data_IF_683835704689
#
_entry.id   IF_683835704689
#
_cell.length_a   1.000
_cell.length_b   1.000
_cell.length_c   1.000
_cell.angle_alpha   90.00
_cell.angle_beta   90.00
_cell.angle_gamma   90.00
#
_symmetry.space_group_name_H-M   'P 1'
#
loop_
_entity.id
_entity.type
_entity.pdbx_description
1 polymer ?
#
# COMPACT_ATOMS: atom_id res chain seq x y z
N UNK A 1 14.92 35.55 29.88
CA UNK A 1 14.69 34.14 29.31
C UNK A 1 13.43 33.66 29.05
N UNK A 2 12.47 34.01 29.64
CA UNK A 2 10.94 33.67 29.31
C UNK A 2 9.97 33.99 28.12
N UNK A 3 10.96 34.61 26.98
CA UNK A 3 10.27 34.61 25.72
C UNK A 3 11.03 33.31 24.16
N UNK A 4 11.50 32.53 25.16
CA UNK A 4 12.06 31.72 24.08
C UNK A 4 11.32 30.15 23.80
N UNK A 5 10.51 29.93 25.16
CA UNK A 5 9.55 28.60 25.29
C UNK A 5 8.36 28.69 24.69
N UNK A 6 8.06 30.09 24.35
CA UNK A 6 6.22 30.16 23.58
C UNK A 6 6.16 29.70 22.30
N UNK A 7 7.23 29.75 21.35
CA UNK A 7 6.94 29.71 19.96
C UNK A 7 7.93 28.29 19.98
N UNK A 8 8.29 27.56 21.09
CA UNK A 8 8.60 26.24 20.56
C UNK A 8 7.45 25.48 20.85
N UNK A 9 6.83 25.87 21.95
CA UNK A 9 5.37 25.02 21.82
C UNK A 9 4.85 25.33 21.17
N UNK A 10 4.32 26.33 20.10
CA UNK A 10 3.31 26.40 19.52
C UNK A 10 3.80 25.55 18.30
N UNK A 11 5.32 25.42 17.75
CA UNK A 11 5.75 24.54 16.61
C UNK A 11 5.54 23.19 17.20
N UNK A 12 5.67 22.99 17.75
CA UNK A 12 5.78 21.56 18.49
C UNK A 12 4.32 20.83 18.36
N UNK A 13 3.01 22.05 18.49
CA UNK A 13 1.81 21.23 19.02
C UNK A 13 1.21 21.51 17.09
N UNK A 14 1.77 22.34 16.36
CA UNK A 14 1.54 22.50 14.77
C UNK A 14 2.32 21.08 14.46
N UNK A 15 2.85 20.87 14.57
CA UNK A 15 3.91 19.38 14.16
C UNK A 15 3.17 17.92 14.93
N UNK A 16 2.47 18.07 16.09
CA UNK A 16 1.54 17.21 16.23
C UNK A 16 0.35 17.54 15.85
N UNK A 17 -0.15 18.29 16.00
CA UNK A 17 -1.56 18.41 14.71
C UNK A 17 -1.34 17.90 13.28
N UNK A 18 -0.44 18.22 12.51
CA UNK A 18 0.03 18.02 11.47
C UNK A 18 0.29 16.16 11.12
N UNK A 19 0.29 15.47 11.87
CA UNK A 19 0.68 14.36 12.24
C UNK A 19 -0.65 13.60 12.18
N UNK A 20 -1.59 14.18 13.39
CA UNK A 20 -2.70 13.60 13.52
C UNK A 20 -3.51 13.88 11.96
N UNK A 21 -3.47 15.01 11.17
CA UNK A 21 -4.44 15.17 10.06
C UNK A 21 -3.81 14.57 8.77
N UNK A 22 -2.33 14.28 8.94
CA UNK A 22 -1.86 13.26 7.55
C UNK A 22 -0.97 12.07 8.09
N UNK A 23 -2.31 10.91 7.86
CA UNK A 23 -1.70 9.22 8.14
C UNK A 23 -0.61 9.12 7.83
N UNK A 24 0.64 8.55 8.13
CA UNK A 24 1.54 8.07 7.60
C UNK A 24 1.30 7.14 6.68
N UNK A 25 2.23 6.83 5.67
CA UNK A 25 1.85 6.45 4.49
C UNK A 25 1.86 4.82 4.92
N UNK A 26 2.74 4.34 6.11
CA UNK A 26 2.29 2.71 6.93
C UNK A 26 0.86 2.40 7.07
N UNK A 27 0.51 3.72 7.74
CA UNK A 27 -0.94 3.48 8.63
C UNK A 27 -2.05 3.17 7.48
N UNK A 28 -1.61 4.31 5.83
CA UNK A 28 -2.70 3.80 4.60
C UNK A 28 -2.31 2.36 4.29
N UNK A 29 -1.40 2.31 4.00
CA UNK A 29 -1.35 0.99 3.69
C UNK A 29 -2.20 -0.15 4.59
N UNK A 30 -1.47 -0.41 5.76
CA UNK A 30 -2.21 -1.37 6.51
C UNK A 30 -3.65 -1.08 7.04
N UNK A 31 -4.18 -0.08 7.21
CA UNK A 31 -5.62 0.26 6.53
C UNK A 31 -6.61 -0.28 5.42
N UNK A 32 -6.13 -0.07 4.48
CA UNK A 32 -6.34 -0.88 3.18
C UNK A 32 -6.66 -2.01 2.96
N UNK A 33 -5.18 -2.88 3.40
CA UNK A 33 -5.84 -4.29 3.66
C UNK A 33 -6.32 -4.50 4.55
N UNK A 34 -6.25 -4.28 5.70
CA UNK A 34 -7.06 -4.62 6.88
C UNK A 34 -9.04 -4.63 6.37
N UNK A 35 -9.21 -3.77 5.65
CA UNK A 35 -10.46 -3.56 4.69
C UNK A 35 -11.04 -4.50 3.90
N UNK A 36 -9.90 -5.29 3.81
CA UNK A 36 -9.93 -6.48 2.96
C UNK A 36 -9.96 -7.95 3.60
N UNK A 37 -9.83 -7.53 5.16
CA UNK A 37 -9.18 -8.94 6.10
C UNK A 37 -8.14 -9.23 6.20
N UNK A 38 -7.03 -8.51 5.68
CA UNK A 38 -5.45 -9.24 5.83
C UNK A 38 -5.03 -8.26 6.53
N UNK A 39 -4.01 -8.66 7.30
CA UNK A 39 -2.96 -8.25 8.54
C UNK A 39 -1.58 -8.78 8.03
N UNK A 40 -1.13 -7.36 8.35
CA UNK A 40 0.20 -7.12 7.79
C UNK A 40 1.21 -7.33 8.72
N UNK A 41 2.54 -7.41 8.22
CA UNK A 41 3.82 -7.49 9.81
C UNK A 41 3.83 -5.97 10.16
N UNK A 42 4.15 -5.13 11.29
CA UNK A 42 4.74 -4.43 11.81
C UNK A 42 5.35 -3.68 10.93
N UNK A 43 6.84 -4.21 10.46
CA UNK A 43 7.91 -3.96 9.65
C UNK A 43 7.93 -4.06 8.46
N UNK A 44 8.14 -2.87 7.78
CA UNK A 44 7.69 -2.83 6.10
C UNK A 44 9.19 -3.56 6.06
N UNK A 45 9.09 -4.73 4.59
CA UNK A 45 10.32 -6.19 4.37
C UNK A 45 11.05 -4.63 3.36
N UNK A 46 10.53 -3.55 2.24
CA UNK A 46 10.88 -3.13 1.51
C UNK A 46 10.18 -1.52 0.98
N UNK A 47 10.73 -0.46 0.82
CA UNK A 47 10.06 0.42 0.30
C UNK A 47 10.84 0.87 -0.81
N UNK A 48 10.25 0.91 -2.05
CA UNK A 48 11.12 1.51 -3.17
C UNK A 48 10.14 2.25 -4.14
N UNK A 49 11.31 3.33 -4.52
CA UNK A 49 10.50 4.45 -5.54
C UNK A 49 10.26 3.36 -7.12
N UNK A 50 8.77 4.12 -7.28
CA UNK A 50 8.58 3.57 -8.43
C UNK A 50 8.59 4.72 -9.83
N UNK A 51 8.72 4.62 -10.99
CA UNK A 51 8.41 5.37 -12.08
C UNK A 51 7.14 4.15 -12.78
N UNK A 52 5.95 5.03 -12.85
CA UNK A 52 5.08 4.39 -13.66
C UNK A 52 5.47 4.82 -15.35
N UNK A 53 5.05 3.83 -16.10
CA UNK A 53 5.35 4.29 -17.64
C UNK A 53 4.36 5.29 -18.06
N UNK A 54 4.78 5.77 -19.40
CA UNK A 54 3.89 7.14 -19.73
C UNK A 54 2.63 6.57 -20.29
N UNK A 55 2.41 5.46 -20.61
CA UNK A 55 1.34 4.50 -21.33
C UNK A 55 1.28 3.18 -20.54
N UNK A 56 0.14 2.39 -20.90
CA UNK A 56 0.27 1.08 -20.53
C UNK A 56 0.70 0.50 -21.34
N UNK A 57 1.54 -0.15 -20.97
CA UNK A 57 2.43 -1.63 -22.09
C UNK A 57 1.44 -2.90 -21.39
N UNK A 58 1.54 -3.78 -22.23
CA UNK A 58 0.95 -5.14 -21.76
C UNK A 58 0.54 -5.47 -20.78
N UNK A 59 2.08 -5.51 -20.18
CA UNK A 59 1.97 -6.11 -18.62
C UNK A 59 1.53 -4.78 -17.60
N UNK A 60 1.66 -3.82 -17.76
CA UNK A 60 0.75 -3.18 -16.78
C UNK A 60 -0.80 -2.75 -16.84
N UNK A 61 -1.25 -3.03 -18.50
CA UNK A 61 -2.74 -3.65 -18.46
C UNK A 61 -3.16 -4.88 -17.79
N UNK A 62 -2.58 -5.73 -17.90
CA UNK A 62 -2.59 -6.86 -16.87
C UNK A 62 -2.60 -6.48 -15.16
N UNK A 63 -1.63 -5.73 -15.31
CA UNK A 63 -1.95 -5.61 -13.50
C UNK A 63 -2.89 -4.66 -12.79
N UNK A 64 -2.75 -3.75 -14.11
CA UNK A 64 -4.28 -2.49 -14.04
C UNK A 64 -5.82 -3.53 -13.94
N UNK A 65 -6.26 -4.67 -14.91
CA UNK A 65 -7.47 -5.04 -14.40
C UNK A 65 -7.15 -5.65 -13.16
N UNK A 66 -6.23 -6.29 -12.76
CA UNK A 66 -6.16 -6.86 -11.55
C UNK A 66 -6.42 -5.67 -10.60
N UNK A 67 -5.68 -4.59 -10.16
CA UNK A 67 -6.18 -3.49 -9.70
C UNK A 67 -7.83 -3.46 -9.51
N UNK A 68 -9.04 -3.27 -10.99
CA UNK A 68 -10.13 -2.70 -11.20
C UNK A 68 -10.70 -3.47 -9.99
N UNK A 69 -10.34 -5.13 -9.73
CA UNK A 69 -11.10 -5.40 -8.62
C UNK A 69 -11.36 -5.21 -7.37
N UNK A 70 -10.14 -3.93 -7.26
CA UNK A 70 -10.02 -3.40 -5.79
C UNK A 70 -11.01 -1.67 -5.69
N UNK A 71 -11.23 -1.65 -7.13
CA UNK A 71 -12.15 -0.77 -7.86
C UNK A 71 -10.97 0.47 -7.98
N UNK A 72 -9.63 0.71 -8.03
CA UNK A 72 -8.34 1.01 -8.22
C UNK A 72 -8.04 1.05 -10.13
N UNK A 73 -7.53 2.02 -10.48
CA UNK A 73 -7.15 1.97 -11.55
C UNK A 73 -5.54 3.19 -11.83
N UNK A 74 -4.90 2.82 -12.69
CA UNK A 74 -3.61 2.89 -12.43
C UNK A 74 -3.59 4.32 -13.54
N UNK A 75 -4.59 4.70 -14.51
CA UNK A 75 -4.54 5.67 -15.30
C UNK A 75 -4.93 6.48 -15.44
N UNK A 76 -4.82 7.34 -14.40
CA UNK A 76 -4.88 8.83 -13.90
C UNK A 76 -3.14 8.70 -13.46
N UNK A 77 -2.30 7.92 -12.79
CA UNK A 77 -1.07 7.91 -12.54
C UNK A 77 -0.16 7.96 -13.04
N UNK A 78 -0.08 7.48 -14.65
CA UNK A 78 1.01 7.48 -15.61
C UNK A 78 1.55 8.25 -15.77
N UNK A 79 2.90 8.30 -15.74
CA UNK A 79 4.32 8.44 -15.97
C UNK A 79 4.58 9.01 -14.40
N UNK A 80 3.86 9.07 -13.57
CA UNK A 80 4.22 9.27 -11.96
C UNK A 80 5.19 8.63 -11.36
N UNK A 81 5.37 9.32 -10.31
CA UNK A 81 6.66 8.40 -9.74
C UNK A 81 6.27 8.36 -8.21
N UNK A 82 5.62 7.14 -7.95
CA UNK A 82 5.33 6.79 -6.41
C UNK A 82 6.52 5.63 -5.92
N UNK A 83 5.61 5.42 -4.61
CA UNK A 83 6.37 4.53 -3.77
C UNK A 83 5.79 3.01 -3.35
N UNK A 84 6.02 2.33 -3.42
CA UNK A 84 5.77 0.60 -3.24
C UNK A 84 6.22 0.62 -2.06
N UNK A 85 5.50 0.25 -0.98
CA UNK A 85 5.73 -0.46 0.50
C UNK A 85 5.10 -1.87 0.19
N UNK A 86 5.92 -3.00 0.96
CA UNK A 86 6.41 -4.21 0.69
C UNK A 86 5.89 -4.70 2.17
N UNK A 87 5.18 -5.40 2.27
CA UNK A 87 4.57 -6.44 3.88
C UNK A 87 4.61 -7.86 4.25
N UNK A 88 5.00 -8.34 4.88
CA UNK A 88 4.52 -9.88 4.85
C UNK A 88 3.01 -9.90 5.19
N UNK A 89 2.13 -10.45 4.80
CA UNK A 89 1.03 -10.79 4.90
C UNK A 89 0.71 -12.24 6.08
N UNK A 90 0.36 -12.01 7.45
CA UNK A 90 0.66 -12.84 8.66
C UNK A 90 -0.50 -13.86 8.60
N UNK A 91 -1.80 -13.49 7.83
CA UNK A 91 -3.72 -14.72 7.90
C UNK A 91 -3.59 -14.59 6.58
N UNK A 92 -2.40 -14.92 5.67
CA UNK A 92 -2.82 -15.60 4.24
C UNK A 92 -4.21 -16.71 4.14
N UNK A 93 -5.09 -16.89 3.78
CA UNK A 93 -6.28 -17.89 4.28
C UNK A 93 -5.50 -19.05 3.49
N UNK A 94 -4.76 -19.43 2.95
CA UNK A 94 -4.36 -20.19 1.74
C UNK A 94 -3.09 -20.85 2.34
N UNK A 95 -2.68 -22.45 1.99
CA UNK A 95 -1.70 -22.70 2.37
C UNK A 95 -0.69 -22.22 1.10
N UNK A 96 0.58 -21.93 1.73
CA UNK A 96 1.85 -21.50 0.66
C UNK A 96 3.20 -21.98 0.98
N UNK A 97 3.96 -22.76 -0.15
CA UNK A 97 5.06 -22.89 0.14
C UNK A 97 5.83 -21.65 0.21
N UNK A 98 5.76 -20.58 0.00
CA UNK A 98 6.49 -19.00 0.60
C UNK A 98 5.54 -18.27 1.06
N UNK A 99 5.86 -17.56 2.17
CA UNK A 99 5.33 -16.29 2.39
C UNK A 99 4.89 -15.11 1.45
N UNK A 100 3.51 -14.99 1.81
CA UNK A 100 2.89 -14.34 0.40
C UNK A 100 3.27 -12.74 1.64
N UNK A 101 2.96 -12.07 -0.14
CA UNK A 101 3.47 -10.35 0.61
C UNK A 101 2.46 -9.22 -0.14
N UNK A 102 1.90 -8.12 0.44
CA UNK A 102 1.21 -7.15 0.02
C UNK A 102 2.20 -6.33 -0.21
N UNK A 103 2.00 -5.85 -1.79
CA UNK A 103 2.37 -4.80 -1.87
C UNK A 103 1.47 -3.55 -2.10
N UNK A 104 1.60 -2.11 -1.59
CA UNK A 104 1.14 -1.29 -2.03
C UNK A 104 1.88 0.15 -2.46
N UNK A 105 1.41 0.39 -4.08
CA UNK A 105 1.53 1.82 -4.37
C UNK A 105 1.11 2.87 -3.89
N UNK A 106 1.62 3.80 -3.48
CA UNK A 106 1.28 4.78 -2.72
C UNK A 106 1.64 6.44 -3.53
N UNK A 107 0.58 7.38 -3.65
CA UNK A 107 1.08 8.59 -4.48
C UNK A 107 0.07 9.44 -3.53
N UNK A 108 0.73 10.47 -2.92
CA UNK A 108 0.07 11.53 -2.61
C UNK A 108 -0.73 11.42 -1.24
N UNK A 109 -0.60 10.59 -0.33
CA UNK A 109 -1.20 9.61 0.72
C UNK A 109 -2.46 8.48 0.17
N UNK A 110 -2.60 8.40 -0.87
CA UNK A 110 -3.41 7.32 -1.65
C UNK A 110 -2.61 5.94 -2.10
N UNK A 111 -3.15 5.46 -1.43
CA UNK A 111 -3.14 3.77 -1.99
C UNK A 111 -3.78 3.84 -4.07
N UNK A 112 -2.93 3.67 -4.63
CA UNK A 112 -3.62 3.80 -5.93
C UNK A 112 -3.58 2.12 -6.98
N UNK A 113 -2.53 1.50 -6.46
CA UNK A 113 -2.18 -0.25 -6.83
C UNK A 113 -2.40 -0.94 -5.07
N UNK A 114 -2.59 -2.10 -5.37
CA UNK A 114 -2.24 -3.20 -4.62
C UNK A 114 -2.44 -4.72 -4.89
N UNK A 115 -1.28 -5.16 -4.39
CA UNK A 115 -1.21 -6.56 -4.85
C UNK A 115 -0.96 -7.56 -3.79
N UNK A 116 -1.68 -9.16 -3.50
CA UNK A 116 -0.95 -10.02 -3.05
C UNK A 116 0.00 -11.10 -3.57
N UNK A 117 1.41 -10.98 -3.51
CA UNK A 117 2.29 -12.23 -4.25
C UNK A 117 2.76 -13.33 -3.49
N UNK A 118 3.44 -14.23 -3.65
CA UNK A 118 4.30 -14.67 -3.61
C UNK A 118 5.91 -14.83 -4.47
N UNK A 119 7.19 -15.01 -4.15
CA UNK A 119 8.27 -14.44 -4.85
C UNK A 119 8.44 -15.78 -5.71
N UNK A 120 8.02 -17.07 -5.63
CA UNK A 120 8.91 -18.11 -6.53
C UNK A 120 8.18 -18.06 -7.99
N UNK A 121 8.75 -18.96 -8.55
CA UNK A 121 8.35 -19.37 -10.08
C UNK A 121 7.08 -19.81 -10.16
N UNK A 122 6.46 -20.33 -9.04
CA UNK A 122 5.52 -20.75 -9.15
C UNK A 122 4.28 -19.98 -8.69
N UNK A 123 4.62 -18.87 -8.44
CA UNK A 123 4.28 -17.71 -7.67
C UNK A 123 3.06 -17.16 -8.33
N UNK A 124 1.59 -16.73 -7.12
CA UNK A 124 0.65 -16.02 -7.91
C UNK A 124 0.79 -14.25 -7.56
N UNK A 125 -0.18 -14.22 -8.39
CA UNK A 125 -0.71 -12.07 -8.09
C UNK A 125 -1.98 -12.29 -7.90
N UNK A 126 -3.07 -11.83 -6.96
CA UNK A 126 -4.27 -11.41 -6.58
C UNK A 126 -4.75 -9.56 -6.23
N UNK A 127 -5.35 -9.61 -6.88
CA UNK A 127 -6.07 -8.26 -6.00
C UNK A 127 -6.47 -8.66 -4.18
N UNK A 128 -6.29 -7.97 -3.57
CA UNK A 128 -6.96 -8.11 -2.29
C UNK A 128 -8.96 -7.64 -2.21
N UNK A 129 -9.05 -7.66 -3.42
CA UNK A 129 -10.69 -8.19 -3.21
C UNK A 129 -10.73 -9.02 -4.44
N UNK A 130 -10.08 -10.30 -4.40
CA UNK A 130 -10.15 -11.49 -5.36
C UNK A 130 -11.54 -12.14 -4.86
N UNK A 131 -12.58 -12.30 -5.30
CA UNK A 131 -13.74 -12.80 -4.94
C UNK A 131 -13.26 -14.35 -4.61
N UNK A 132 -11.80 -14.82 -4.60
CA UNK A 132 -11.64 -16.23 -3.70
C UNK A 132 -11.57 -15.99 -2.64
N UNK A 133 -11.58 -14.98 -1.66
CA UNK A 133 -11.18 -14.44 -0.36
C UNK A 133 -12.96 -14.13 0.05
N UNK A 134 -13.37 -14.23 -1.02
CA UNK A 134 -15.04 -14.29 -0.05
C UNK A 134 -15.69 -15.25 0.03
N UNK A 135 -15.15 -16.31 -0.44
CA UNK A 135 -16.12 -18.01 -0.41
C UNK A 135 -16.02 -18.66 1.20
N UNK A 136 -15.08 -17.97 2.30
CA UNK A 136 -14.73 -18.57 3.26
C UNK A 136 -15.47 -17.73 4.16
N UNK A 137 -17.09 -17.05 4.43
CA UNK A 137 -17.22 -15.98 5.41
C UNK A 137 -18.60 -16.54 5.13
#
# INVERSE_FOLDING_TARGET
MKKIIFPIFISLAFFICMRLIFPSPHTIVHKFFKNYGFELSQGVIETVQVTLPRSLTPVYEGYNRLQQNAGLDLTPYLGKTVRRYTYRVLNFPFETSSPVRANALVYRGKVIAADLMTVNSDGFMFSPADPIFSLDK
#
